data_IF_448318078231
#
_entry.id   IF_448318078231
#
_cell.length_a   1.000
_cell.length_b   1.000
_cell.length_c   1.000
_cell.angle_alpha   90.00
_cell.angle_beta   90.00
_cell.angle_gamma   90.00
#
_symmetry.space_group_name_H-M   'P 1'
#
loop_
_entity.id
_entity.type
_entity.pdbx_description
1 polymer ?
#
# COMPACT_ATOMS: atom_id res chain seq x y z
N UNK A 1 1.75 10.25 -9.75
CA UNK A 1 1.91 11.56 -8.65
C UNK A 1 2.90 11.83 -8.63
N UNK A 2 3.01 13.20 -7.15
CA UNK A 2 4.18 13.10 -6.51
C UNK A 2 4.55 11.99 -5.21
N UNK A 3 5.37 11.14 -5.28
CA UNK A 3 5.36 9.72 -4.62
C UNK A 3 6.21 10.23 -3.33
N UNK A 4 7.39 11.75 -3.41
CA UNK A 4 8.02 11.64 -2.59
C UNK A 4 7.46 12.21 -0.99
N UNK A 5 6.08 13.28 -1.73
CA UNK A 5 5.52 13.74 -0.56
C UNK A 5 5.27 12.91 1.00
N UNK A 6 4.97 11.59 0.08
CA UNK A 6 4.53 10.50 0.96
C UNK A 6 5.34 9.55 1.89
N UNK A 7 6.66 9.61 1.22
CA UNK A 7 7.21 8.72 2.29
C UNK A 7 7.82 8.84 3.65
N UNK A 8 7.69 10.48 3.81
CA UNK A 8 8.16 10.06 5.38
C UNK A 8 6.93 10.06 6.67
N UNK A 9 5.74 10.30 5.51
CA UNK A 9 4.66 9.56 6.37
C UNK A 9 4.34 8.57 6.41
N UNK A 10 4.83 7.71 5.62
CA UNK A 10 4.96 5.91 5.32
C UNK A 10 5.92 5.50 6.01
N UNK A 11 6.93 6.36 6.44
CA UNK A 11 8.03 6.04 7.65
C UNK A 11 7.28 5.98 9.36
N UNK A 12 6.94 7.09 9.14
CA UNK A 12 6.01 7.24 11.14
C UNK A 12 5.48 6.52 11.14
N UNK A 13 4.32 6.45 10.04
CA UNK A 13 3.38 5.55 10.34
C UNK A 13 3.70 3.45 10.99
N UNK A 14 5.02 2.96 10.52
CA UNK A 14 4.94 2.11 10.98
C UNK A 14 5.51 1.85 12.22
N UNK A 15 4.95 0.58 12.75
CA UNK A 15 4.29 0.42 14.17
C UNK A 15 3.43 1.21 15.08
N UNK A 16 2.61 2.16 14.51
CA UNK A 16 1.93 3.05 14.67
C UNK A 16 0.60 2.07 15.01
N UNK A 17 0.00 1.97 15.74
CA UNK A 17 -1.63 1.91 15.99
C UNK A 17 -2.53 3.30 15.26
N UNK A 18 -3.69 2.48 14.28
CA UNK A 18 -4.49 3.11 13.77
C UNK A 18 -5.74 2.55 14.58
N UNK A 19 -6.60 3.95 14.94
CA UNK A 19 -7.51 3.46 15.64
C UNK A 19 -8.96 3.08 14.87
N UNK A 20 -9.37 2.33 15.22
CA UNK A 20 -11.02 1.57 14.94
C UNK A 20 -11.78 2.25 15.53
N UNK A 21 -13.17 2.33 14.19
CA UNK A 21 -14.41 2.64 15.09
C UNK A 21 -14.83 1.79 15.97
N UNK A 22 -14.94 2.28 17.40
CA UNK A 22 -15.48 1.89 18.41
C UNK A 22 -16.85 0.87 18.44
N UNK A 23 -17.43 -0.20 18.60
CA UNK A 23 -18.75 -0.75 18.53
C UNK A 23 -19.38 -0.77 19.97
N UNK A 24 -20.07 0.68 20.30
CA UNK A 24 -20.90 0.74 21.22
C UNK A 24 -22.60 0.45 20.74
N UNK A 25 -22.59 -1.10 20.15
CA UNK A 25 -24.21 -1.33 19.72
C UNK A 25 -24.99 -1.47 21.06
N UNK A 26 -25.79 -1.10 21.02
CA UNK A 26 -26.86 -1.03 22.33
C UNK A 26 -27.37 -2.35 22.42
N UNK A 27 -27.13 -3.22 21.10
CA UNK A 27 -27.67 -4.41 21.24
C UNK A 27 -27.28 -6.05 21.44
N UNK A 28 -25.90 -5.29 21.64
CA UNK A 28 -24.65 -6.50 22.26
C UNK A 28 -24.55 -7.22 20.74
N UNK A 29 -24.41 -6.86 19.92
CA UNK A 29 -23.72 -7.17 18.46
C UNK A 29 -22.63 -6.43 17.93
N UNK A 30 -21.63 -7.11 18.16
CA UNK A 30 -20.31 -6.36 17.42
C UNK A 30 -20.49 -6.53 16.45
N UNK A 31 -20.38 -5.25 15.58
CA UNK A 31 -20.58 -4.93 14.18
C UNK A 31 -18.83 -4.68 14.22
N UNK A 32 -17.96 -5.40 12.74
CA UNK A 32 -16.57 -5.20 12.37
C UNK A 32 -16.62 -3.94 11.97
N UNK A 33 -15.83 -2.85 13.01
CA UNK A 33 -15.48 -1.53 12.88
C UNK A 33 -14.20 -1.13 11.42
N UNK A 34 -14.58 -0.14 11.17
CA UNK A 34 -13.80 0.13 10.00
C UNK A 34 -12.74 1.01 10.70
N UNK A 35 -11.11 1.10 10.34
CA UNK A 35 -9.84 1.47 10.62
C UNK A 35 -10.21 3.24 10.44
N UNK A 36 -9.49 4.23 10.98
CA UNK A 36 -10.23 5.64 11.20
C UNK A 36 -8.52 6.51 10.46
N UNK A 37 -8.69 6.22 9.25
CA UNK A 37 -7.33 7.35 8.30
C UNK A 37 -7.94 8.62 8.25
N UNK A 38 -6.24 8.89 8.83
CA UNK A 38 -6.21 10.25 8.44
C UNK A 38 -6.11 10.84 7.21
N UNK A 39 -6.38 11.91 7.16
CA UNK A 39 -6.02 12.35 5.47
C UNK A 39 -5.05 12.25 4.65
N UNK A 40 -3.50 12.29 5.14
CA UNK A 40 -2.67 11.77 4.36
C UNK A 40 -2.35 10.55 3.82
N UNK A 41 -3.50 9.51 4.17
CA UNK A 41 -3.25 8.60 4.04
C UNK A 41 -4.71 8.30 2.83
N UNK A 42 -5.62 8.63 3.08
CA UNK A 42 -7.05 9.18 2.13
C UNK A 42 -6.37 9.91 0.76
N UNK A 43 -5.63 11.14 1.12
CA UNK A 43 -5.48 11.80 -0.11
C UNK A 43 -4.08 10.47 -1.02
N UNK A 44 -3.22 9.79 0.18
CA UNK A 44 -2.24 9.20 -0.69
C UNK A 44 -3.38 8.61 -1.94
N UNK A 45 -4.10 7.51 -1.25
CA UNK A 45 -4.89 6.77 -1.90
C UNK A 45 -5.65 7.15 -3.34
N UNK A 46 -6.30 8.23 -2.89
CA UNK A 46 -6.94 9.37 -4.30
C UNK A 46 -5.97 9.70 -5.40
N UNK A 47 -5.13 10.08 -5.06
CA UNK A 47 -4.48 10.52 -5.77
C UNK A 47 -3.59 9.39 -6.93
N UNK A 48 -2.98 8.29 -5.82
CA UNK A 48 -2.59 7.37 -6.64
C UNK A 48 -2.87 6.40 -7.65
N UNK A 49 -4.83 6.52 -6.89
CA UNK A 49 -5.73 5.50 -8.10
C UNK A 49 -5.82 6.38 -9.52
N UNK A 50 -5.93 7.67 -9.15
CA UNK A 50 -5.95 8.54 -10.67
C UNK A 50 -4.69 9.18 -11.01
N UNK A 51 -3.50 8.01 -10.52
CA UNK A 51 -2.42 8.69 -11.22
C UNK A 51 -2.37 7.20 -12.46
N UNK A 52 -1.46 7.87 -13.29
CA UNK A 52 -1.09 6.95 -14.55
C UNK A 52 -0.12 5.66 -13.84
N UNK A 53 0.26 5.97 -12.76
CA UNK A 53 1.22 4.83 -11.98
C UNK A 53 0.31 3.63 -11.32
N UNK A 54 -1.21 3.96 -11.37
CA UNK A 54 -1.92 2.79 -10.96
C UNK A 54 -1.95 1.84 -12.32
N UNK A 55 -1.87 0.50 -11.82
CA UNK A 55 -1.78 -0.78 -12.87
C UNK A 55 -3.05 -1.27 -12.43
N UNK A 56 -4.18 -0.94 -13.72
CA UNK A 56 -5.37 -1.59 -13.15
C UNK A 56 -5.02 -3.20 -13.66
N UNK A 57 -4.31 -3.45 -13.61
CA UNK A 57 -4.17 -5.29 -14.11
C UNK A 57 -2.61 -5.68 -13.57
N UNK A 58 -2.69 -4.92 -12.10
CA UNK A 58 -1.35 -5.51 -11.41
C UNK A 58 -1.88 -6.80 -10.66
N UNK A 59 -3.07 -7.50 -10.93
CA UNK A 59 -3.17 -9.06 -10.50
C UNK A 59 -2.50 -9.64 -11.61
N UNK A 60 -2.47 -9.53 -12.69
CA UNK A 60 -1.77 -10.31 -14.11
C UNK A 60 -0.47 -10.06 -13.91
N UNK A 61 -0.16 -8.53 -13.59
CA UNK A 61 1.53 -8.53 -13.81
C UNK A 61 1.98 -9.23 -12.51
N UNK A 62 2.02 -8.92 -11.48
CA UNK A 62 2.10 -10.05 -10.03
C UNK A 62 2.20 -11.45 -11.01
N UNK A 63 1.30 -12.06 -11.47
CA UNK A 63 1.48 -13.70 -11.43
C UNK A 63 2.39 -13.97 -12.64
N UNK A 64 2.36 -12.89 -13.50
CA UNK A 64 3.04 -13.05 -14.89
C UNK A 64 4.73 -13.56 -14.22
N UNK A 65 5.14 -12.80 -12.90
CA UNK A 65 6.35 -13.14 -12.66
C UNK A 65 6.23 -14.13 -11.32
N UNK A 66 4.92 -14.77 -11.40
CA UNK A 66 4.84 -16.30 -9.99
C UNK A 66 4.54 -15.41 -8.67
N UNK A 67 4.41 -14.16 -9.08
CA UNK A 67 3.96 -13.59 -7.54
C UNK A 67 3.01 -13.63 -6.75
N UNK A 68 2.36 -14.01 -5.81
CA UNK A 68 1.04 -14.35 -4.89
C UNK A 68 0.37 -12.97 -5.22
N UNK A 69 -1.17 -13.08 -5.26
CA UNK A 69 -2.07 -11.18 -5.73
C UNK A 69 -2.23 -11.18 -3.82
N UNK A 70 -0.95 -11.41 -2.80
CA UNK A 70 -1.70 -11.41 -1.52
C UNK A 70 -0.15 -10.18 -0.94
N UNK A 71 -1.17 -9.47 0.34
CA UNK A 71 -0.24 -8.32 0.71
C UNK A 71 0.50 -8.59 1.98
N UNK A 72 1.59 -9.50 1.94
CA UNK A 72 2.70 -9.79 3.23
C UNK A 72 3.76 -10.16 2.94
N UNK A 73 4.65 -10.37 4.28
CA UNK A 73 6.38 -9.87 3.92
C UNK A 73 6.84 -10.53 2.69
N UNK A 74 6.25 -11.67 2.32
CA UNK A 74 6.69 -12.85 1.81
C UNK A 74 6.83 -12.49 0.38
N UNK A 75 5.46 -11.67 -0.25
CA UNK A 75 4.69 -11.02 -1.44
C UNK A 75 5.97 -9.98 -1.45
N UNK A 76 5.85 -8.71 -0.55
CA UNK A 76 6.43 -7.97 -0.56
C UNK A 76 8.15 -7.83 -0.68
N UNK A 77 8.76 -8.86 -0.45
CA UNK A 77 10.10 -9.93 -0.11
C UNK A 77 10.29 -9.91 -1.88
N UNK A 78 9.57 -10.71 -2.25
CA UNK A 78 9.56 -11.04 -3.55
C UNK A 78 9.68 -10.08 -4.83
N UNK A 79 8.86 -8.95 -4.60
CA UNK A 79 8.42 -7.62 -5.51
C UNK A 79 9.90 -7.03 -4.87
N UNK A 80 10.28 -6.83 -3.93
CA UNK A 80 11.76 -6.04 -3.95
C UNK A 80 13.09 -6.70 -4.44
N UNK A 81 12.78 -8.29 -4.46
CA UNK A 81 14.61 -9.02 -4.96
C UNK A 81 14.26 -8.73 -6.56
N UNK A 82 12.71 -8.67 -7.20
CA UNK A 82 12.57 -8.87 -8.65
C UNK A 82 13.41 -7.38 -9.52
N UNK A 83 13.50 -6.49 -8.32
CA UNK A 83 14.12 -4.88 -9.20
C UNK A 83 13.21 -4.09 -10.02
N UNK A 84 11.85 -5.15 -10.39
CA UNK A 84 11.20 -4.53 -11.89
C UNK A 84 10.07 -3.44 -11.47
N UNK A 85 10.78 -2.05 -12.10
CA UNK A 85 9.97 -0.68 -11.29
C UNK A 85 8.06 -1.64 -11.56
N UNK A 86 7.87 -2.32 -12.41
CA UNK A 86 6.60 -2.38 -13.14
C UNK A 86 5.93 -3.41 -11.80
N UNK A 87 6.60 -4.17 -11.18
CA UNK A 87 6.36 -4.78 -9.72
C UNK A 87 6.07 -4.02 -8.75
N UNK A 88 7.03 -3.06 -8.66
CA UNK A 88 6.63 -2.16 -7.54
C UNK A 88 5.44 -1.36 -7.60
N UNK A 89 5.35 -1.03 -8.97
CA UNK A 89 4.01 -0.20 -9.26
C UNK A 89 2.55 -0.98 -9.11
N UNK A 90 2.72 -2.32 -9.48
CA UNK A 90 1.89 -3.48 -9.39
C UNK A 90 1.52 -3.85 -7.77
N UNK A 91 2.45 -3.90 -6.82
CA UNK A 91 2.49 -4.45 -5.25
C UNK A 91 1.86 -3.06 -5.09
N UNK A 92 1.84 -1.26 -5.10
CA UNK A 92 1.53 -0.17 -4.76
C UNK A 92 -0.41 -0.43 -5.30
N UNK A 93 -0.41 -0.82 -6.67
CA UNK A 93 -2.24 -0.82 -6.62
C UNK A 93 -2.55 -2.08 -5.95
N UNK A 94 -2.28 -2.89 -5.49
CA UNK A 94 -2.71 -4.15 -4.72
C UNK A 94 -3.11 -3.47 -3.53
N UNK A 95 -1.92 -2.81 -2.53
CA UNK A 95 -2.44 -2.03 -0.94
C UNK A 95 -3.23 -1.15 -1.71
N UNK A 96 -3.53 -0.14 -2.80
CA UNK A 96 -4.31 0.51 -2.57
C UNK A 96 -5.94 0.43 -3.05
N UNK A 97 -6.02 -1.09 -3.28
CA UNK A 97 -7.17 -1.62 -3.48
C UNK A 97 -7.61 -2.95 -2.31
N UNK A 98 -6.71 -3.23 -1.42
CA UNK A 98 -6.90 -4.05 -0.60
C UNK A 98 -7.82 -3.75 0.22
N UNK A 99 -8.51 -2.47 0.76
CA UNK A 99 -9.38 -2.11 1.78
C UNK A 99 -10.50 -2.32 1.37
N UNK A 100 -10.95 -2.53 -0.18
CA UNK A 100 -12.12 -3.10 -0.74
C UNK A 100 -12.34 -4.54 -0.28
N UNK A 101 -11.54 -5.44 0.01
CA UNK A 101 -11.97 -6.63 0.09
C UNK A 101 -11.48 -7.30 1.35
N UNK A 102 -10.64 -6.77 2.19
CA UNK A 102 -10.52 -6.80 3.51
C UNK A 102 -9.83 -5.46 4.69
N UNK A 103 -11.03 -4.53 5.23
CA UNK A 103 -10.84 -4.04 6.30
C UNK A 103 -9.75 -4.06 7.01
N UNK A 104 -9.34 -2.89 7.53
CA UNK A 104 -7.46 -2.64 7.87
C UNK A 104 -6.65 -3.08 7.12
N UNK A 105 -6.70 -3.45 5.85
CA UNK A 105 -5.65 -3.78 5.04
C UNK A 105 -4.71 -2.51 4.94
N UNK A 106 -5.12 -1.46 4.84
CA UNK A 106 -4.55 -0.10 4.82
C UNK A 106 -3.48 -0.05 5.86
N UNK A 107 -4.34 -0.16 7.03
CA UNK A 107 -3.69 -0.07 8.55
C UNK A 107 -2.62 -1.17 8.76
N UNK A 108 -2.12 -2.06 8.05
CA UNK A 108 -1.45 -3.01 8.24
C UNK A 108 -0.78 -2.77 7.39
N UNK A 109 -0.55 -2.16 5.82
CA UNK A 109 0.39 -2.10 5.36
C UNK A 109 1.45 -0.46 5.48
N UNK A 110 0.57 0.28 6.14
CA UNK A 110 1.32 1.30 7.40
C UNK A 110 2.23 0.96 8.50
N UNK A 111 1.35 -0.62 8.85
CA UNK A 111 2.42 -0.36 10.35
C UNK A 111 3.88 -1.55 10.11
N UNK A 112 3.44 -2.10 8.81
CA UNK A 112 4.27 -3.39 8.49
C UNK A 112 5.46 -2.50 7.95
N UNK A 113 5.34 -1.25 7.55
CA UNK A 113 6.12 -0.63 6.62
C UNK A 113 6.00 -1.13 5.00
N UNK A 114 4.86 -1.86 4.80
CA UNK A 114 5.00 -2.27 3.34
C UNK A 114 5.02 -0.63 2.48
N UNK A 115 4.01 0.14 2.52
CA UNK A 115 4.20 1.46 1.87
C UNK A 115 5.45 2.47 1.54
N UNK A 116 6.08 1.92 3.27
CA UNK A 116 7.33 2.62 2.75
C UNK A 116 8.42 2.19 1.89
N UNK A 117 8.56 0.88 2.04
CA UNK A 117 9.83 -0.43 1.68
C UNK A 117 9.26 0.00 -0.32
N UNK A 118 7.87 0.20 -0.48
CA UNK A 118 7.80 -0.20 -1.79
C UNK A 118 7.72 1.02 -2.62
N UNK A 119 7.72 2.31 -1.46
CA UNK A 119 7.71 4.04 -2.29
C UNK A 119 9.36 4.20 -2.36
N UNK A 120 10.04 3.47 -1.31
CA UNK A 120 11.46 3.82 -1.41
C UNK A 120 12.06 2.53 -2.85
N UNK A 121 11.67 1.55 -3.19
CA UNK A 121 12.14 1.04 -4.42
C UNK A 121 11.99 1.76 -5.38
N UNK A 122 10.36 1.77 -5.48
CA UNK A 122 10.18 2.91 -7.02
C UNK A 122 11.14 4.45 -6.70
N UNK A 123 11.36 4.74 -5.87
CA UNK A 123 11.95 6.63 -5.90
C UNK A 123 13.59 5.96 -6.44
N UNK A 124 14.03 5.09 -5.74
CA UNK A 124 15.69 4.45 -6.27
C UNK A 124 15.65 4.00 -7.59
N UNK A 125 14.85 3.20 -8.11
CA UNK A 125 14.45 2.97 -9.48
C UNK A 125 14.43 4.16 -10.14
N UNK A 126 13.37 5.15 -9.85
CA UNK A 126 13.38 6.53 -11.03
C UNK A 126 14.84 7.06 -11.04
N UNK A 127 15.18 6.84 -9.80
CA UNK A 127 16.92 7.66 -9.57
C UNK A 127 17.79 7.14 -10.42
N UNK A 128 18.21 5.94 -10.82
CA UNK A 128 18.69 5.41 -11.55
C UNK A 128 18.54 5.28 -13.14
N UNK A 129 17.63 5.74 -13.55
CA UNK A 129 17.29 5.61 -14.91
C UNK A 129 17.11 7.09 -15.44
N UNK A 130 17.16 7.89 -14.68
CA UNK A 130 17.73 9.43 -15.11
C UNK A 130 19.15 9.40 -15.68
N UNK A 131 19.78 9.26 -16.57
CA UNK A 131 20.77 9.67 -17.17
C UNK A 131 21.52 10.88 -16.42
N UNK A 132 22.42 10.82 -16.25
CA UNK A 132 23.33 12.37 -15.97
C UNK A 132 23.81 13.70 -17.26
#
# INVERSE_FOLDING_TARGET
MDLEKYVEYFKKMQNREIPWTSMDGEDGILQMGYPKYDEQMLQFIREFRESSDFDPRYKKTLRKWHIRVKMNHVTIGQVMLAKDPALSWAMMSLIATAEEVDAGSWARALQEGYLYQISKAIINTEATSQPS
#
